data_IF_924447001665
#
_entry.id   IF_924447001665
#
_cell.length_a   1.000
_cell.length_b   1.000
_cell.length_c   1.000
_cell.angle_alpha   90.00
_cell.angle_beta   90.00
_cell.angle_gamma   90.00
#
_symmetry.space_group_name_H-M   'P 1'
#
loop_
_entity.id
_entity.type
_entity.pdbx_description
1 polymer ?
#
# COMPACT_ATOMS: atom_id res chain seq x y z
N UNK A 1 22.83 -12.43 8.54
CA UNK A 1 24.04 -12.59 7.74
C UNK A 1 24.15 -13.84 7.62
N UNK A 2 23.73 -14.71 6.63
CA UNK A 2 24.02 -15.60 5.99
C UNK A 2 25.14 -15.45 4.72
N UNK A 3 26.53 -15.51 5.14
CA UNK A 3 27.25 -15.54 4.10
C UNK A 3 27.09 -16.63 2.63
N UNK A 4 27.12 -16.82 1.79
CA UNK A 4 26.79 -17.56 0.88
C UNK A 4 28.24 -17.46 0.53
N UNK A 5 28.98 -18.52 0.34
CA UNK A 5 30.76 -18.54 -0.17
C UNK A 5 30.43 -18.81 -1.59
N UNK A 6 30.71 -17.64 -2.79
CA UNK A 6 31.06 -17.75 -3.99
C UNK A 6 31.90 -18.43 -3.99
N UNK A 7 31.48 -19.24 -5.52
CA UNK A 7 32.83 -19.56 -6.41
C UNK A 7 33.42 -18.76 -6.94
N UNK A 8 35.15 -18.59 -6.92
CA UNK A 8 36.07 -18.20 -7.48
C UNK A 8 35.59 -17.03 -8.23
N UNK A 9 35.78 -15.89 -8.77
CA UNK A 9 36.00 -14.77 -9.29
C UNK A 9 34.91 -13.52 -9.76
N UNK A 10 33.56 -14.30 -9.38
CA UNK A 10 32.60 -13.47 -10.17
C UNK A 10 31.94 -12.14 -8.87
N UNK A 11 32.13 -10.87 -8.95
CA UNK A 11 31.27 -10.26 -7.77
C UNK A 11 29.86 -10.00 -7.83
N UNK A 12 29.18 -11.66 -7.34
CA UNK A 12 27.79 -11.43 -6.90
C UNK A 12 27.25 -10.32 -5.87
N UNK A 13 25.89 -9.88 -6.42
CA UNK A 13 25.28 -8.75 -5.78
C UNK A 13 24.55 -9.55 -5.20
N UNK A 14 24.16 -9.49 -3.80
CA UNK A 14 23.03 -10.11 -3.40
C UNK A 14 21.72 -8.72 -3.12
N UNK A 15 21.99 -7.51 -3.51
CA UNK A 15 21.39 -6.57 -3.14
C UNK A 15 20.76 -6.26 -4.56
N UNK A 16 19.82 -6.35 -5.40
CA UNK A 16 18.84 -6.06 -6.69
C UNK A 16 18.07 -4.40 -6.49
N UNK A 17 18.12 -3.27 -6.90
CA UNK A 17 17.70 -2.22 -7.11
C UNK A 17 16.88 -2.53 -8.63
N UNK A 18 15.60 -1.62 -8.40
CA UNK A 18 14.98 -1.44 -10.15
C UNK A 18 14.45 -0.34 -9.80
N UNK A 19 14.90 0.34 -11.00
CA UNK A 19 14.34 1.03 -11.57
C UNK A 19 13.64 1.81 -13.32
N UNK A 20 12.14 1.15 -12.99
CA UNK A 20 11.90 0.96 -14.53
C UNK A 20 12.60 0.11 -15.20
N UNK A 21 12.86 0.05 -16.25
CA UNK A 21 13.19 -1.33 -16.86
C UNK A 21 15.21 -1.43 -16.94
N UNK A 22 15.20 -0.54 -15.47
CA UNK A 22 16.81 -0.27 -15.19
C UNK A 22 16.74 -1.54 -13.86
N UNK A 23 17.99 -2.00 -13.73
CA UNK A 23 18.28 -3.04 -12.92
C UNK A 23 19.66 -2.40 -12.05
N UNK A 24 19.96 -1.87 -11.00
CA UNK A 24 21.03 -1.57 -10.54
C UNK A 24 21.45 -2.30 -9.06
N UNK A 25 22.97 -2.76 -8.89
CA UNK A 25 23.12 -3.55 -7.84
C UNK A 25 24.41 -3.25 -7.10
N UNK A 26 24.72 -3.57 -5.78
CA UNK A 26 26.12 -3.18 -5.01
C UNK A 26 25.91 -1.67 -5.34
N UNK A 27 27.18 -1.02 -6.03
CA UNK A 27 27.60 0.50 -5.63
C UNK A 27 26.92 1.23 -6.81
N UNK A 28 26.20 0.68 -7.30
CA UNK A 28 25.53 1.48 -8.66
C UNK A 28 23.77 1.67 -8.12
N UNK A 29 23.47 0.96 -6.63
CA UNK A 29 21.75 1.20 -5.89
C UNK A 29 22.23 2.56 -5.67
N UNK A 30 21.31 3.34 -6.07
CA UNK A 30 20.79 4.68 -5.29
C UNK A 30 21.02 4.74 -3.79
N UNK A 31 22.10 6.01 -3.09
CA UNK A 31 21.62 6.03 -1.50
C UNK A 31 20.24 7.09 -1.34
N UNK A 32 19.66 7.95 -2.21
CA UNK A 32 18.71 8.83 -2.02
C UNK A 32 17.89 8.22 -2.96
N UNK A 33 16.26 8.47 -2.13
CA UNK A 33 15.69 8.03 -2.93
C UNK A 33 14.88 9.26 -3.90
N UNK A 34 14.38 9.08 -4.86
CA UNK A 34 13.47 10.04 -6.24
C UNK A 34 12.34 11.39 -5.11
N UNK A 35 12.09 10.40 -4.58
CA UNK A 35 10.87 11.41 -3.42
C UNK A 35 11.88 12.61 -2.59
N UNK A 36 12.26 11.94 -1.83
CA UNK A 36 13.37 12.91 -1.29
C UNK A 36 13.10 14.04 -1.82
N UNK A 37 13.85 14.09 -2.79
CA UNK A 37 15.08 14.89 -3.89
C UNK A 37 13.93 15.59 -4.09
N UNK A 38 12.55 15.13 -4.68
CA UNK A 38 11.66 16.32 -4.93
C UNK A 38 11.34 17.28 -3.89
N UNK A 39 10.92 16.53 -2.41
CA UNK A 39 10.35 17.48 -1.73
C UNK A 39 11.95 18.36 -1.07
N UNK A 40 12.92 18.03 -1.37
CA UNK A 40 14.29 18.50 -0.68
C UNK A 40 14.10 19.95 -1.22
N UNK A 41 14.10 21.15 -0.24
CA UNK A 41 14.21 22.53 -0.61
C UNK A 41 15.28 22.95 -1.32
N UNK A 42 15.15 23.78 -2.20
CA UNK A 42 16.23 24.16 -3.54
C UNK A 42 16.60 25.54 -2.87
N UNK A 43 17.82 25.56 -2.89
CA UNK A 43 19.14 26.85 -2.81
C UNK A 43 19.03 27.53 -4.05
N UNK A 44 18.59 27.54 -5.07
CA UNK A 44 18.59 28.16 -6.47
C UNK A 44 17.68 27.72 -7.15
N UNK A 45 17.14 28.82 -8.16
CA UNK A 45 16.23 28.48 -9.29
C UNK A 45 16.30 27.69 -10.14
N UNK A 46 17.54 27.26 -10.18
CA UNK A 46 17.65 26.64 -11.56
C UNK A 46 16.78 25.20 -11.82
N UNK A 47 15.87 24.56 -10.57
CA UNK A 47 15.68 23.49 -10.40
C UNK A 47 14.63 23.90 -11.64
N UNK A 48 14.12 24.62 -11.42
CA UNK A 48 12.99 25.06 -12.36
C UNK A 48 13.01 24.83 -14.03
N UNK A 49 13.86 24.86 -14.50
CA UNK A 49 14.34 24.47 -15.74
C UNK A 49 14.44 22.92 -15.65
N UNK A 50 14.77 21.85 -15.03
CA UNK A 50 14.42 20.84 -14.22
C UNK A 50 13.14 19.91 -14.28
N UNK A 51 12.43 20.90 -14.03
CA UNK A 51 10.95 20.43 -13.47
C UNK A 51 9.93 20.30 -14.44
N UNK A 52 10.38 20.37 -15.41
CA UNK A 52 9.28 20.05 -16.90
C UNK A 52 9.83 18.46 -17.27
N UNK A 53 10.79 18.10 -17.11
CA UNK A 53 11.44 16.59 -17.41
C UNK A 53 10.74 15.46 -16.22
N UNK A 54 10.63 15.95 -14.57
CA UNK A 54 10.45 15.67 -13.51
C UNK A 54 8.56 15.36 -13.77
N UNK A 55 7.96 16.42 -14.37
CA UNK A 55 6.62 16.33 -14.23
C UNK A 55 6.27 15.60 -15.79
N UNK A 56 7.24 15.35 -16.91
CA UNK A 56 6.88 14.37 -17.67
C UNK A 56 7.03 13.13 -17.08
N UNK A 57 7.70 13.01 -16.27
CA UNK A 57 8.09 11.52 -15.60
C UNK A 57 6.89 11.06 -14.67
N UNK A 58 6.37 12.39 -13.99
CA UNK A 58 5.03 12.12 -12.72
C UNK A 58 3.76 11.91 -13.84
N UNK A 59 4.10 12.38 -15.06
CA UNK A 59 2.62 12.05 -16.12
C UNK A 59 2.76 10.32 -16.39
N UNK A 60 3.77 10.07 -16.81
CA UNK A 60 4.54 9.26 -17.19
C UNK A 60 4.15 7.68 -16.33
N UNK A 61 4.27 7.46 -15.11
CA UNK A 61 3.57 6.75 -13.81
C UNK A 61 2.48 7.04 -14.06
N UNK A 62 1.72 7.94 -13.84
CA UNK A 62 -0.18 8.16 -14.06
C UNK A 62 -0.58 7.29 -15.45
N UNK A 63 -0.20 7.24 -16.62
CA UNK A 63 0.05 6.88 -17.68
C UNK A 63 -0.49 5.06 -17.40
N UNK A 64 1.07 4.50 -17.40
CA UNK A 64 2.03 3.28 -16.83
C UNK A 64 0.89 2.40 -15.76
N UNK A 65 0.22 3.25 -14.40
CA UNK A 65 -0.59 2.99 -13.45
C UNK A 65 -1.87 2.58 -13.93
N UNK A 66 -2.31 3.87 -14.74
CA UNK A 66 -3.70 3.62 -15.63
C UNK A 66 -4.13 3.10 -16.50
N UNK A 67 -2.63 1.96 -16.88
CA UNK A 67 -2.63 1.41 -18.23
C UNK A 67 -2.72 0.04 -17.54
N UNK A 68 -2.08 -0.35 -16.81
CA UNK A 68 -1.42 -1.77 -15.87
C UNK A 68 -3.40 -1.81 -15.52
N UNK A 69 -4.11 -1.14 -14.75
CA UNK A 69 -4.64 -1.66 -13.71
C UNK A 69 -6.03 -1.16 -14.52
N UNK A 70 -6.17 -1.03 -16.33
CA UNK A 70 -7.33 -0.06 -16.83
C UNK A 70 -8.65 -1.57 -16.51
N UNK A 71 -7.49 -2.76 -16.87
CA UNK A 71 -8.78 -4.03 -16.58
C UNK A 71 -9.05 -5.23 -15.35
N UNK A 72 -8.66 -4.29 -14.27
CA UNK A 72 -8.26 -4.92 -13.30
C UNK A 72 -9.68 -5.55 -12.47
N UNK A 73 -10.85 -4.70 -12.96
CA UNK A 73 -12.33 -5.14 -12.20
C UNK A 73 -12.22 -4.89 -10.87
N UNK A 74 -13.24 -5.31 -10.26
CA UNK A 74 -13.34 -4.99 -8.95
C UNK A 74 -12.23 -5.48 -8.37
N UNK A 75 -11.80 -4.14 -6.94
CA UNK A 75 -10.84 -4.78 -6.26
C UNK A 75 -10.99 -4.12 -4.73
N UNK A 76 -9.91 -5.07 -3.98
CA UNK A 76 -10.39 -4.00 -2.40
C UNK A 76 -9.00 -4.25 -1.86
N UNK A 77 -8.63 -2.74 -1.43
CA UNK A 77 -6.83 -2.89 -0.89
C UNK A 77 -7.12 -3.25 0.53
N UNK A 78 -5.87 -3.64 1.13
CA UNK A 78 -5.30 -4.18 2.21
C UNK A 78 -4.14 -3.82 2.52
N UNK A 79 -4.14 -3.08 3.73
CA UNK A 79 -3.03 -1.92 4.34
C UNK A 79 -2.66 -2.85 5.73
N UNK A 80 -1.13 -2.73 6.30
CA UNK A 80 -0.58 -2.97 7.13
C UNK A 80 0.94 -2.93 7.47
N UNK A 81 1.30 -3.76 8.30
CA UNK A 81 2.56 -3.40 8.55
C UNK A 81 3.31 -4.31 7.69
N UNK A 82 4.75 -3.95 6.53
CA UNK A 82 5.54 -4.45 6.59
C UNK A 82 6.43 -5.09 7.31
N UNK A 83 6.09 -4.93 8.89
CA UNK A 83 7.16 -5.93 9.69
C UNK A 83 6.73 -6.81 10.55
N UNK A 84 5.20 -7.39 10.12
CA UNK A 84 4.92 -8.25 11.09
C UNK A 84 5.11 -9.14 10.30
N UNK A 85 5.67 -10.72 11.63
CA UNK A 85 6.36 -11.77 11.27
C UNK A 85 5.53 -12.74 10.60
N UNK A 86 5.53 -13.80 10.12
CA UNK A 86 5.04 -14.62 9.30
C UNK A 86 4.45 -15.66 10.63
N UNK A 87 4.49 -15.61 11.77
CA UNK A 87 4.21 -16.52 13.05
C UNK A 87 2.70 -15.42 13.67
N UNK A 88 2.66 -14.20 13.10
CA UNK A 88 1.78 -13.89 14.17
C UNK A 88 0.38 -13.56 13.42
N UNK A 89 -0.58 -13.33 14.79
CA UNK A 89 -1.85 -13.74 14.11
C UNK A 89 -2.53 -12.99 13.13
N UNK A 90 -1.91 -11.93 13.04
CA UNK A 90 -2.42 -10.28 11.53
C UNK A 90 -1.89 -11.07 10.37
N UNK A 91 -0.86 -11.97 10.64
CA UNK A 91 -0.11 -12.49 8.86
C UNK A 91 -1.56 -13.23 8.87
N UNK A 92 -1.87 -14.72 9.90
CA UNK A 92 -2.50 -15.52 9.39
C UNK A 92 -3.93 -14.82 8.79
N UNK A 93 -4.47 -13.74 9.67
CA UNK A 93 -5.63 -13.28 9.54
C UNK A 93 -5.58 -12.73 8.15
N UNK A 94 -4.56 -11.51 7.47
CA UNK A 94 -4.33 -11.05 6.61
C UNK A 94 -4.40 -12.23 4.96
N UNK A 95 -3.51 -13.05 5.45
CA UNK A 95 -4.15 -13.86 4.12
C UNK A 95 -4.91 -14.78 4.30
N UNK A 96 -6.11 -15.19 5.30
CA UNK A 96 -7.29 -15.62 5.12
C UNK A 96 -8.31 -14.48 4.45
N UNK A 97 -8.05 -13.54 4.86
CA UNK A 97 -8.96 -12.47 3.89
C UNK A 97 -8.82 -12.07 3.16
N UNK A 98 -7.47 -12.04 2.57
CA UNK A 98 -6.74 -11.83 1.10
C UNK A 98 -7.58 -13.28 0.52
N UNK A 99 -7.53 -14.29 0.90
CA UNK A 99 -7.74 -15.61 0.15
C UNK A 99 -9.35 -15.74 0.03
N UNK A 100 -10.16 -14.81 0.90
CA UNK A 100 -11.94 -14.75 1.30
C UNK A 100 -12.25 -13.92 -0.29
N UNK A 101 -11.46 -12.61 -0.24
CA UNK A 101 -11.82 -12.00 -1.33
C UNK A 101 -11.11 -12.60 -2.89
N UNK A 102 -10.30 -12.62 -2.76
CA UNK A 102 -10.13 -13.32 -4.40
C UNK A 102 -11.41 -14.96 -4.75
N UNK A 103 -11.91 -15.50 -3.93
CA UNK A 103 -12.26 -16.30 -3.71
C UNK A 103 -13.77 -16.05 -4.00
N UNK A 104 -13.94 -14.71 -4.27
CA UNK A 104 -15.64 -13.84 -4.55
C UNK A 104 -15.24 -13.40 -5.75
N UNK A 105 -14.17 -13.78 -6.59
CA UNK A 105 -13.83 -12.86 -8.00
C UNK A 105 -13.33 -11.78 -7.79
N UNK A 106 -12.98 -10.96 -6.98
CA UNK A 106 -12.46 -9.79 -6.48
C UNK A 106 -10.92 -9.70 -5.98
N UNK A 107 -10.21 -8.63 -6.85
CA UNK A 107 -8.81 -8.67 -7.06
C UNK A 107 -8.50 -7.68 -5.44
N UNK A 108 -7.39 -8.45 -4.89
CA UNK A 108 -6.60 -7.36 -3.65
C UNK A 108 -5.39 -7.01 -4.16
N UNK A 109 -5.48 -5.47 -3.57
CA UNK A 109 -4.52 -4.63 -4.04
C UNK A 109 -3.26 -4.86 -2.54
N UNK A 110 -2.61 -4.44 -2.36
CA UNK A 110 -1.43 -4.21 -1.41
C UNK A 110 -0.42 -3.08 -1.95
N UNK A 111 0.39 -2.60 -0.83
CA UNK A 111 1.92 -2.44 -1.24
C UNK A 111 3.01 -3.48 -1.66
N UNK A 112 2.80 -4.37 -1.87
CA UNK A 112 3.74 -5.14 -2.64
C UNK A 112 4.73 -5.98 -1.79
N UNK A 113 4.95 -4.95 -0.35
CA UNK A 113 6.12 -5.37 0.21
C UNK A 113 5.67 -6.93 0.95
N UNK A 114 6.84 -7.23 2.12
CA UNK A 114 6.62 -8.37 2.99
C UNK A 114 5.40 -8.05 4.18
N UNK A 115 5.43 -8.58 5.04
CA UNK A 115 4.33 -8.57 6.46
C UNK A 115 2.84 -8.87 5.81
N UNK A 116 2.38 -7.81 6.62
CA UNK A 116 0.83 -8.09 5.98
C UNK A 116 0.28 -8.14 4.63
N UNK A 117 1.32 -7.32 3.58
CA UNK A 117 0.64 -7.16 2.51
C UNK A 117 0.85 -8.36 2.06
N UNK A 118 2.47 -9.43 2.25
CA UNK A 118 2.52 -10.81 1.28
C UNK A 118 1.75 -11.58 1.76
N UNK A 119 1.57 -11.46 3.35
CA UNK A 119 0.00 -12.04 3.39
C UNK A 119 -0.84 -12.39 3.01
N UNK A 120 -1.60 -11.04 2.75
CA UNK A 120 -2.95 -10.76 1.51
C UNK A 120 -2.59 -11.40 0.32
N UNK A 121 -1.49 -11.14 -0.35
CA UNK A 121 -1.10 -11.32 -2.23
C UNK A 121 -0.96 -13.14 -1.64
N UNK A 122 -0.49 -13.50 -0.56
CA UNK A 122 0.00 -15.25 -0.79
C UNK A 122 -1.53 -16.06 -0.33
N UNK A 123 -2.59 -14.95 0.08
CA UNK A 123 -4.34 -14.98 -0.01
C UNK A 123 -4.63 -15.62 -0.99
N UNK A 124 -4.39 -14.25 -1.71
CA UNK A 124 -4.82 -14.47 -2.87
C UNK A 124 -4.30 -15.04 -3.96
N UNK A 125 -3.45 -15.34 -4.30
CA UNK A 125 -2.56 -16.12 -5.20
C UNK A 125 -2.73 -17.61 -4.88
N UNK A 126 -3.01 -18.38 -3.52
CA UNK A 126 -3.60 -19.79 -2.95
C UNK A 126 -4.85 -19.86 -3.90
N UNK A 127 -5.52 -18.95 -4.13
CA UNK A 127 -6.81 -19.46 -5.16
C UNK A 127 -6.77 -19.25 -6.56
N UNK A 128 -5.63 -18.42 -7.39
CA UNK A 128 -5.39 -18.15 -8.07
C UNK A 128 -6.29 -16.87 -8.39
N UNK A 129 -6.33 -15.76 -7.68
CA UNK A 129 -6.91 -14.79 -7.66
C UNK A 129 -6.13 -13.65 -8.18
N UNK A 130 -6.58 -12.48 -9.05
CA UNK A 130 -5.60 -11.39 -8.85
C UNK A 130 -4.78 -10.80 -7.73
N UNK A 131 -3.62 -11.10 -7.77
CA UNK A 131 -2.95 -10.03 -6.52
C UNK A 131 -2.34 -9.27 -7.27
N UNK A 132 -2.48 -8.02 -6.71
CA UNK A 132 -1.84 -6.87 -6.89
C UNK A 132 -0.94 -6.42 -6.06
N UNK A 133 0.33 -5.74 -6.61
CA UNK A 133 1.15 -5.07 -5.65
C UNK A 133 1.35 -3.42 -6.43
N UNK A 134 1.20 -2.81 -5.83
CA UNK A 134 1.70 -1.30 -5.81
C UNK A 134 2.84 -0.78 -5.15
N UNK A 135 3.68 -1.35 -5.55
CA UNK A 135 5.20 -0.90 -4.89
C UNK A 135 5.29 0.73 -4.56
N UNK A 136 6.78 1.35 -3.98
CA UNK A 136 7.34 2.75 -3.71
C UNK A 136 8.66 2.45 -3.98
N UNK A 137 9.75 2.91 -4.86
CA UNK A 137 10.71 2.67 -4.54
C UNK A 137 11.67 3.37 -3.78
N UNK A 138 12.09 2.49 -2.90
CA UNK A 138 12.57 2.90 -1.33
C UNK A 138 14.04 2.40 -1.44
N UNK A 139 15.12 2.98 -0.76
CA UNK A 139 16.54 2.41 -0.74
C UNK A 139 16.91 1.27 -0.40
N UNK A 140 16.24 0.96 0.56
CA UNK A 140 16.17 -0.63 1.11
C UNK A 140 15.51 -1.33 0.94
N UNK A 141 14.29 -1.63 0.28
CA UNK A 141 13.35 -2.32 0.05
C UNK A 141 13.27 -3.09 -1.50
N UNK A 142 13.39 -4.89 -1.16
CA UNK A 142 13.57 -5.76 -1.94
C UNK A 142 12.86 -5.70 -3.20
N UNK A 143 11.80 -4.97 -3.73
CA UNK A 143 10.94 -5.37 -5.01
C UNK A 143 9.38 -5.75 -4.31
N UNK A 144 8.94 -6.24 -5.32
CA UNK A 144 7.61 -6.82 -4.93
C UNK A 144 7.66 -7.95 -4.35
N UNK A 145 6.90 -8.70 -3.25
CA UNK A 145 6.73 -10.29 -2.62
C UNK A 145 6.32 -11.20 -4.14
N UNK A 146 6.61 -12.40 -3.81
CA UNK A 146 6.75 -13.51 -5.29
C UNK A 146 5.80 -13.45 -5.20
N UNK A 147 3.87 -13.10 -4.85
CA UNK A 147 2.52 -14.01 -4.48
C UNK A 147 1.89 -12.78 -5.47
N UNK A 148 2.47 -11.67 -5.51
CA UNK A 148 1.78 -10.66 -6.89
C UNK A 148 2.00 -10.99 -8.12
N UNK A 149 0.83 -11.09 -8.78
CA UNK A 149 0.78 -11.49 -10.32
C UNK A 149 0.93 -9.89 -11.26
N UNK A 150 0.60 -9.40 -10.65
CA UNK A 150 -0.11 -7.88 -11.71
C UNK A 150 1.04 -7.08 -10.20
N UNK A 151 2.20 -6.50 -10.87
CA UNK A 151 2.94 -5.48 -10.02
C UNK A 151 3.65 -3.79 -10.28
N UNK A 152 3.85 -3.08 -9.94
CA UNK A 152 4.34 -1.83 -10.52
C UNK A 152 4.58 -1.19 -9.46
N UNK A 153 6.40 -0.66 -9.83
CA UNK A 153 7.08 0.03 -8.77
C UNK A 153 6.93 1.83 -9.03
N UNK A 154 6.04 2.24 -7.91
CA UNK A 154 6.17 3.95 -8.45
C UNK A 154 7.26 4.59 -7.74
N UNK A 155 7.87 5.93 -8.07
CA UNK A 155 8.37 6.29 -7.58
C UNK A 155 8.20 8.05 -7.13
N UNK A 156 6.79 7.92 -7.14
CA UNK A 156 6.12 8.74 -6.65
C UNK A 156 5.02 8.66 -5.46
N UNK A 157 5.10 8.66 -4.13
CA UNK A 157 4.21 8.61 -3.44
C UNK A 157 2.54 8.60 -3.87
N UNK A 158 2.41 9.96 -4.19
CA UNK A 158 0.70 10.51 -4.61
C UNK A 158 0.03 9.83 -5.74
N UNK A 159 1.28 9.47 -6.73
CA UNK A 159 0.69 8.64 -8.13
C UNK A 159 0.60 7.51 -7.67
N UNK A 160 1.35 6.46 -6.81
CA UNK A 160 0.78 5.67 -5.98
C UNK A 160 -0.47 5.35 -5.36
N UNK A 161 -0.86 6.31 -4.08
CA UNK A 161 -1.78 6.80 -3.60
C UNK A 161 -2.83 6.73 -4.51
N UNK A 162 -2.99 7.59 -5.42
CA UNK A 162 -4.21 7.64 -6.77
C UNK A 162 -4.76 6.43 -6.95
N UNK A 163 -3.88 5.46 -7.21
CA UNK A 163 -3.66 4.12 -7.98
C UNK A 163 -4.40 3.22 -6.50
N UNK A 164 -3.97 3.06 -5.55
CA UNK A 164 -5.28 2.78 -4.37
C UNK A 164 -6.68 3.20 -4.22
N UNK A 165 -6.84 4.34 -4.40
CA UNK A 165 -8.06 5.35 -4.48
C UNK A 165 -9.10 4.77 -5.39
N UNK A 166 -8.15 5.07 -6.21
CA UNK A 166 -9.02 4.83 -7.91
C UNK A 166 -9.69 3.82 -8.02
N UNK A 167 -8.40 2.87 -8.08
CA UNK A 167 -8.75 0.75 -7.89
C UNK A 167 -9.67 -0.26 -7.26
N UNK A 168 -9.87 1.05 -5.79
CA UNK A 168 -10.62 0.21 -4.71
C UNK A 168 -11.74 0.43 -4.45
N UNK A 169 -13.00 -0.66 -4.22
CA UNK A 169 -14.22 -0.40 -3.74
C UNK A 169 -14.28 -0.32 -2.45
N UNK A 170 -13.13 -0.85 -1.73
CA UNK A 170 -13.21 -0.86 -0.27
C UNK A 170 -11.80 -0.93 0.19
N UNK A 171 -11.27 -1.12 1.42
CA UNK A 171 -10.01 -0.56 2.04
C UNK A 171 -10.34 -1.62 3.59
N UNK A 172 -9.55 -2.92 3.73
CA UNK A 172 -9.27 -3.34 5.21
C UNK A 172 -7.70 -3.10 5.91
N UNK A 173 -7.65 -2.69 6.75
CA UNK A 173 -6.25 -2.16 7.54
C UNK A 173 -5.87 -3.08 8.29
N UNK A 174 -4.67 -3.75 8.54
CA UNK A 174 -4.30 -4.36 9.71
C UNK A 174 -3.57 -3.18 10.64
N UNK A 175 -3.27 -3.69 11.80
CA UNK A 175 -2.48 -3.17 12.61
C UNK A 175 -0.71 -2.83 11.77
N UNK A 176 -0.33 -1.93 12.10
CA UNK A 176 0.87 -1.14 11.03
C UNK A 176 1.40 0.01 11.85
N UNK A 177 2.41 0.80 11.25
CA UNK A 177 2.85 2.15 11.53
C UNK A 177 2.68 3.56 10.94
N UNK A 178 3.29 4.23 10.56
CA UNK A 178 2.75 5.46 9.78
C UNK A 178 2.78 5.37 8.31
N UNK A 179 3.13 4.34 7.78
CA UNK A 179 2.64 4.27 6.70
C UNK A 179 1.50 4.05 6.28
N UNK A 180 1.08 2.97 7.02
CA UNK A 180 -0.42 2.56 7.26
C UNK A 180 -1.24 3.76 7.58
N UNK A 181 -1.10 3.77 8.33
CA UNK A 181 -1.49 5.28 9.22
C UNK A 181 -1.99 6.21 8.03
N UNK A 182 -0.79 6.71 6.78
CA UNK A 182 -0.84 7.60 6.24
C UNK A 182 -1.81 6.94 4.96
N UNK A 183 -1.60 5.98 4.76
CA UNK A 183 -3.38 5.29 3.42
C UNK A 183 -4.23 5.10 4.20
N UNK A 184 -4.74 4.89 5.29
CA UNK A 184 -5.85 4.83 6.14
C UNK A 184 -6.56 6.58 6.36
N UNK A 185 -5.97 7.32 7.05
CA UNK A 185 -6.25 8.55 6.71
C UNK A 185 -6.48 9.43 5.78
N UNK A 186 -5.77 9.06 4.48
CA UNK A 186 -5.84 9.94 3.20
C UNK A 186 -7.16 9.03 2.92
N UNK A 187 -7.37 7.71 2.90
CA UNK A 187 -8.69 7.28 2.46
C UNK A 187 -9.81 7.51 3.36
N UNK A 188 -9.88 7.86 4.93
CA UNK A 188 -10.99 8.47 5.48
C UNK A 188 -11.08 9.98 5.08
N UNK A 189 -10.31 10.61 4.92
CA UNK A 189 -10.09 11.74 4.52
C UNK A 189 -10.92 12.43 3.34
N UNK A 190 -10.57 11.32 2.33
CA UNK A 190 -11.40 11.42 0.56
C UNK A 190 -12.74 10.88 0.84
N UNK A 191 -13.40 9.92 1.98
CA UNK A 191 -14.35 9.66 1.98
C UNK A 191 -14.86 10.74 2.98
N UNK A 192 -14.83 11.26 4.10
CA UNK A 192 -15.52 12.61 4.77
C UNK A 192 -15.56 13.29 3.82
N UNK A 193 -14.91 13.87 2.93
CA UNK A 193 -14.82 15.07 2.31
C UNK A 193 -15.52 14.93 0.66
N UNK A 194 -15.96 13.82 0.83
CA UNK A 194 -17.27 12.98 -0.52
C UNK A 194 -16.42 13.17 -2.03
N UNK A 195 -14.81 13.02 -1.82
CA UNK A 195 -14.14 13.07 -2.79
C UNK A 195 -14.09 11.66 -3.39
N UNK A 196 -14.39 10.77 -2.61
CA UNK A 196 -15.09 9.22 -2.89
C UNK A 196 -16.08 8.96 -2.32
N UNK A 197 -17.00 8.37 -3.66
CA UNK A 197 -18.43 8.20 -3.05
C UNK A 197 -18.69 7.27 -2.01
N UNK A 198 -18.24 5.38 -2.24
CA UNK A 198 -18.51 4.87 -1.23
C UNK A 198 -16.97 3.70 -1.38
N UNK A 199 -16.11 3.80 -0.24
CA UNK A 199 -15.16 2.78 -0.27
C UNK A 199 -15.25 2.41 1.26
N UNK A 200 -15.56 1.35 1.76
CA UNK A 200 -16.11 0.97 3.29
C UNK A 200 -14.55 0.93 3.81
N UNK A 201 -14.56 1.62 4.72
CA UNK A 201 -13.02 1.23 5.80
C UNK A 201 -13.03 0.17 6.71
N UNK A 202 -12.79 -0.74 6.71
CA UNK A 202 -12.37 -1.62 7.88
C UNK A 202 -11.04 -1.80 8.48
N UNK A 203 -10.85 -1.41 9.98
CA UNK A 203 -10.01 -2.19 10.90
C UNK A 203 -10.12 -3.38 11.29
N UNK A 204 -8.96 -4.50 11.40
CA UNK A 204 -9.26 -5.90 11.90
C UNK A 204 -7.80 -5.34 12.99
N UNK A 205 -8.29 -5.87 13.98
CA UNK A 205 -7.77 -6.06 15.24
C UNK A 205 -8.02 -5.13 16.26
N UNK A 206 -9.65 -5.25 17.13
CA UNK A 206 -10.20 -4.12 17.45
C UNK A 206 -8.90 -3.40 19.23
N UNK A 207 -8.42 -4.77 19.56
CA UNK A 207 -7.05 -4.52 20.61
C UNK A 207 -6.61 -3.08 20.26
N UNK A 208 -6.24 -3.26 19.12
CA UNK A 208 -4.97 -2.14 18.45
C UNK A 208 -5.11 -0.94 18.10
N UNK A 209 -6.57 -1.16 17.80
CA UNK A 209 -7.19 -0.10 17.46
C UNK A 209 -7.85 1.23 18.41
N UNK A 210 -8.38 0.30 19.23
CA UNK A 210 -8.92 1.21 20.31
C UNK A 210 -8.41 2.50 21.00
N UNK A 211 -7.14 2.47 21.12
CA UNK A 211 -6.61 3.65 21.99
C UNK A 211 -6.88 4.86 20.42
N UNK A 212 -6.37 4.69 19.42
CA UNK A 212 -6.66 5.50 18.25
C UNK A 212 -7.96 6.07 18.31
N UNK A 213 -9.10 4.83 18.60
CA UNK A 213 -10.12 5.71 18.24
C UNK A 213 -10.76 6.15 19.91
N UNK A 214 -9.97 5.72 20.96
CA UNK A 214 -10.75 6.47 21.87
C UNK A 214 -10.40 8.33 22.00
N UNK A 215 -9.04 8.28 21.32
CA UNK A 215 -8.70 10.02 21.26
C UNK A 215 -9.40 10.01 20.16
N UNK A 216 -9.86 9.60 19.04
CA UNK A 216 -10.54 10.26 18.09
C UNK A 216 -11.82 10.88 18.27
N UNK A 217 -12.69 10.10 19.23
CA UNK A 217 -13.86 9.85 20.08
C UNK A 217 -14.42 10.54 21.04
N UNK A 218 -13.33 11.32 21.66
CA UNK A 218 -12.34 12.12 22.54
C UNK A 218 -12.25 13.12 22.81
N UNK A 219 -10.67 13.69 22.94
CA UNK A 219 -10.35 15.20 22.63
C UNK A 219 -10.38 15.72 21.49
N UNK A 220 -10.30 14.62 20.20
CA UNK A 220 -10.51 15.35 18.62
C UNK A 220 -12.25 15.80 18.57
N UNK A 221 -12.90 14.78 18.45
CA UNK A 221 -14.28 14.82 18.45
C UNK A 221 -14.73 16.04 19.59
N UNK A 222 -14.29 16.38 20.72
CA UNK A 222 -14.65 17.66 21.70
C UNK A 222 -14.03 18.86 21.31
N UNK A 223 -12.93 18.95 20.87
CA UNK A 223 -11.94 19.66 20.30
C UNK A 223 -12.94 20.47 18.81
N UNK A 224 -14.19 19.60 18.51
CA UNK A 224 -14.48 20.19 17.05
C UNK A 224 -13.60 19.81 16.10
N UNK A 225 -12.90 19.42 15.87
CA UNK A 225 -12.13 19.23 14.86
C UNK A 225 -12.18 18.12 13.32
N UNK A 226 -13.41 17.30 13.86
CA UNK A 226 -14.06 16.44 13.35
C UNK A 226 -15.80 16.66 13.36
N UNK A 227 -16.51 16.18 12.72
CA UNK A 227 -18.00 16.24 12.99
C UNK A 227 -18.34 14.82 13.70
N UNK A 228 -19.50 14.63 14.25
CA UNK A 228 -20.40 13.43 15.49
C UNK A 228 -20.39 12.51 14.75
N UNK A 229 -20.37 12.40 13.10
CA UNK A 229 -20.48 10.81 12.20
C UNK A 229 -19.51 10.40 11.70
N UNK A 230 -18.06 11.58 11.78
CA UNK A 230 -16.79 10.96 11.40
C UNK A 230 -16.69 9.92 11.60
N UNK A 231 -16.49 9.76 13.13
CA UNK A 231 -15.90 8.00 13.70
C UNK A 231 -16.96 6.45 12.88
N UNK A 232 -18.38 6.88 12.36
CA UNK A 232 -18.63 5.84 11.97
C UNK A 232 -18.62 5.57 10.62
N UNK A 233 -17.70 6.50 9.62
CA UNK A 233 -16.72 6.26 8.64
C UNK A 233 -15.87 5.03 8.64
N UNK A 234 -15.84 4.54 9.78
CA UNK A 234 -15.15 3.23 10.49
C UNK A 234 -15.66 2.16 10.74
N UNK A 235 -15.66 0.89 10.37
CA UNK A 235 -15.89 -0.15 11.11
C UNK A 235 -14.54 -1.10 11.78
N UNK A 236 -15.23 -1.46 13.26
CA UNK A 236 -13.55 -2.05 13.94
C UNK A 236 -14.62 -3.61 13.99
N UNK A 237 -13.12 -4.58 13.67
CA UNK A 237 -13.86 -6.20 13.53
C UNK A 237 -13.17 -6.79 13.69
N UNK A 238 -13.26 -7.86 14.82
CA UNK A 238 -12.15 -8.86 14.44
C UNK A 238 -13.04 -9.99 14.04
N UNK A 239 -14.10 -10.10 13.56
CA UNK A 239 -14.48 -11.30 12.94
C UNK A 239 -14.15 -11.04 10.80
N UNK A 240 -13.09 -11.49 10.70
CA UNK A 240 -13.03 -11.73 9.22
C UNK A 240 -13.66 -12.03 7.85
N UNK A 241 -15.25 -12.25 8.47
CA UNK A 241 -15.97 -12.29 6.83
C UNK A 241 -16.58 -11.61 7.44
N UNK A 242 -17.19 -10.93 8.63
CA UNK A 242 -17.48 -9.48 8.61
C UNK A 242 -16.87 -8.08 7.88
N UNK A 243 -15.40 -8.31 8.39
CA UNK A 243 -14.79 -7.47 7.51
C UNK A 243 -14.56 -7.51 5.94
N UNK A 244 -14.54 -8.56 5.47
CA UNK A 244 -14.83 -8.86 3.94
C UNK A 244 -16.12 -8.70 3.57
N UNK A 245 -16.91 -8.58 3.96
CA UNK A 245 -18.63 -8.61 3.50
C UNK A 245 -18.48 -7.27 3.37
N UNK A 246 -18.05 -6.03 4.49
CA UNK A 246 -18.12 -4.66 4.92
C UNK A 246 -17.25 -4.33 3.63
N UNK A 247 -16.35 -4.85 3.09
CA UNK A 247 -15.06 -4.11 2.18
C UNK A 247 -15.84 -4.25 0.78
N UNK A 248 -16.61 -5.63 0.68
CA UNK A 248 -17.27 -5.67 -0.60
C UNK A 248 -18.45 -4.77 -0.74
N UNK A 249 -19.13 -4.19 0.45
CA UNK A 249 -20.53 -3.47 0.17
C UNK A 249 -20.01 -2.62 -0.41
N UNK A 250 -19.04 -1.91 -1.00
CA UNK A 250 -18.42 -0.71 -1.61
C UNK A 250 -18.87 -1.47 -3.23
N UNK A 251 -18.93 -2.37 -3.25
CA UNK A 251 -19.28 -2.65 -4.98
C UNK A 251 -20.49 -2.73 -5.45
N UNK A 252 -21.46 -2.38 -4.83
CA UNK A 252 -22.85 -2.37 -4.68
C UNK A 252 -23.19 -1.17 -4.88
#
# INVERSE_FOLDING_TARGET
MIKNENVEGEPAYDETYRRGPVVMRGPMIPKDNTYANLLAPEESTDWLHADPWRVLRIQAEFVDGFGALAELGPAVTIFGSARTPKTDPSYKAARTVGRKIAQRGVAVITGGGPGIMEAANRGAASVNGKSVGLGIELPHEQGLNKYVNLGMDFRYFFVRKTMFVKYSSGAIVFPGGFGTLDEMFEVLTLVQTHKVKRMPLVLVGSEYWQGLFDWLNGPVLDAGMISPLDPELVHITDDLNEAVDIALSGLM
#
